data_IF_679917660985
#
_entry.id   IF_679917660985
#
_cell.length_a   1.000
_cell.length_b   1.000
_cell.length_c   1.000
_cell.angle_alpha   90.00
_cell.angle_beta   90.00
_cell.angle_gamma   90.00
#
_symmetry.space_group_name_H-M   'P 1'
#
loop_
_entity.id
_entity.type
_entity.pdbx_description
1 polymer ?
#
# COMPACT_ATOMS: atom_id res chain seq x y z
N UNK A 1 -0.07 17.01 13.50
CA UNK A 1 0.51 17.45 12.67
C UNK A 1 0.39 17.17 11.36
N UNK A 2 -0.82 16.30 11.31
CA UNK A 2 -1.34 15.45 9.80
C UNK A 2 -1.73 16.31 9.16
N UNK A 3 -2.87 17.44 9.30
CA UNK A 3 -3.55 18.70 8.61
C UNK A 3 -2.41 19.52 8.06
N UNK A 4 -1.41 19.50 9.13
CA UNK A 4 -0.04 20.92 8.49
C UNK A 4 0.77 20.12 7.40
N UNK A 5 1.25 18.42 7.85
CA UNK A 5 1.62 17.90 6.42
C UNK A 5 0.41 18.28 5.18
N UNK A 6 -0.63 17.70 5.15
CA UNK A 6 -1.45 17.77 4.09
C UNK A 6 -1.31 19.37 3.65
N UNK A 7 -1.61 20.72 4.15
CA UNK A 7 -1.66 22.10 3.87
C UNK A 7 -0.20 22.50 2.84
N UNK A 8 1.12 21.97 3.82
CA UNK A 8 2.04 22.05 3.08
C UNK A 8 2.93 20.93 1.90
N UNK A 9 1.60 20.08 1.36
CA UNK A 9 2.16 19.31 0.53
C UNK A 9 2.92 18.58 1.00
N UNK A 10 3.39 17.97 1.70
CA UNK A 10 4.08 16.95 2.06
C UNK A 10 3.83 15.61 1.43
N UNK A 11 5.03 14.89 1.11
CA UNK A 11 4.64 13.70 0.61
C UNK A 11 4.93 12.57 1.82
N UNK A 12 4.17 11.41 2.15
CA UNK A 12 4.28 10.44 3.23
C UNK A 12 4.74 9.10 2.21
N UNK A 13 5.88 8.47 2.57
CA UNK A 13 6.24 7.60 2.16
C UNK A 13 5.95 6.66 2.99
N UNK A 14 5.09 5.47 2.60
CA UNK A 14 4.84 4.51 3.32
C UNK A 14 4.96 2.94 2.99
N UNK A 15 5.23 1.88 3.73
CA UNK A 15 5.66 0.69 3.42
C UNK A 15 4.26 -0.08 3.86
N UNK A 16 3.12 -0.16 2.65
CA UNK A 16 2.07 -1.11 2.93
C UNK A 16 1.93 -2.57 3.73
N UNK A 17 3.41 -2.87 3.39
CA UNK A 17 3.53 -4.56 3.83
C UNK A 17 4.35 -4.58 5.47
N UNK A 18 4.76 -3.34 5.63
CA UNK A 18 5.63 -3.41 6.96
C UNK A 18 4.64 -4.60 8.04
N UNK A 19 3.75 -5.10 7.99
CA UNK A 19 2.76 -5.60 8.86
C UNK A 19 3.49 -7.09 8.61
N UNK A 20 3.92 -7.11 7.47
CA UNK A 20 5.09 -8.92 7.02
C UNK A 20 5.96 -9.26 8.10
N UNK A 21 6.69 -8.11 8.57
CA UNK A 21 7.66 -8.46 9.02
C UNK A 21 7.87 -9.35 10.20
N UNK A 22 6.70 -8.89 11.32
CA UNK A 22 6.29 -9.87 12.35
C UNK A 22 4.90 -10.40 12.67
N UNK A 23 5.08 -11.45 12.96
CA UNK A 23 3.75 -12.01 13.28
C UNK A 23 3.31 -11.29 14.48
N UNK A 24 1.59 -11.38 14.58
CA UNK A 24 0.28 -10.57 15.61
C UNK A 24 1.49 -10.58 16.90
N UNK A 25 1.57 -11.51 17.86
CA UNK A 25 1.69 -11.35 19.33
C UNK A 25 3.18 -10.72 19.40
N UNK A 26 4.08 -11.17 18.53
CA UNK A 26 5.44 -10.46 18.85
C UNK A 26 5.08 -8.86 18.45
N UNK A 27 4.42 -8.50 17.29
CA UNK A 27 4.29 -6.95 17.31
C UNK A 27 3.50 -6.10 17.97
N UNK A 28 2.14 -6.82 18.70
CA UNK A 28 1.55 -6.22 19.92
C UNK A 28 1.99 -6.30 21.37
N UNK A 29 3.20 -6.95 21.96
CA UNK A 29 3.92 -6.92 22.81
C UNK A 29 5.29 -6.25 22.51
N UNK A 30 5.77 -5.98 21.22
CA UNK A 30 6.40 -4.79 21.09
C UNK A 30 5.48 -2.88 21.10
N UNK A 31 4.35 -2.77 20.46
CA UNK A 31 3.52 -2.04 20.70
C UNK A 31 3.28 -1.58 22.44
N UNK A 32 2.79 -2.78 23.11
CA UNK A 32 2.51 -2.64 24.82
C UNK A 32 4.19 -1.78 25.41
N UNK A 33 5.22 -2.82 24.86
CA UNK A 33 6.09 -2.61 25.92
C UNK A 33 6.58 -1.10 25.39
N UNK A 34 6.47 -0.81 24.02
CA UNK A 34 7.22 0.79 23.50
C UNK A 34 6.84 2.21 24.29
N UNK A 35 5.16 1.85 23.80
CA UNK A 35 4.37 3.01 23.23
C UNK A 35 2.90 3.10 24.36
N UNK A 36 2.86 1.31 24.84
CA UNK A 36 1.23 0.80 25.17
C UNK A 36 0.26 0.96 24.44
N UNK A 37 -0.70 0.28 24.73
CA UNK A 37 -2.18 0.01 23.41
C UNK A 37 -3.08 1.25 23.34
N UNK A 38 -2.86 2.09 24.72
CA UNK A 38 -3.32 3.43 24.29
C UNK A 38 -2.99 4.23 23.53
N UNK A 39 -1.74 4.53 22.79
CA UNK A 39 -1.11 4.93 21.82
C UNK A 39 -1.19 3.83 20.67
N UNK A 40 -1.09 2.67 20.55
CA UNK A 40 -1.26 1.45 20.24
C UNK A 40 -2.20 1.27 18.90
N UNK A 41 -3.41 2.27 19.67
CA UNK A 41 -4.55 2.21 18.49
C UNK A 41 -4.42 3.68 17.54
N UNK A 42 -3.11 4.23 17.20
CA UNK A 42 -2.75 5.09 16.58
C UNK A 42 -1.51 4.72 15.59
N UNK A 43 -1.22 3.11 15.63
CA UNK A 43 -0.32 2.17 14.77
C UNK A 43 -0.64 1.88 13.39
N UNK A 44 0.42 2.61 12.14
CA UNK A 44 0.08 2.37 11.24
C UNK A 44 -1.39 3.19 10.78
N UNK A 45 -1.35 4.29 11.43
CA UNK A 45 -2.58 5.67 11.01
C UNK A 45 -2.51 6.40 9.77
N UNK A 46 -2.60 5.14 8.85
CA UNK A 46 -2.50 5.55 7.37
C UNK A 46 -4.20 6.14 6.75
N UNK A 47 -4.98 5.65 7.64
CA UNK A 47 -6.55 6.69 6.98
C UNK A 47 -6.78 8.48 7.92
N UNK A 48 -5.75 8.39 8.77
CA UNK A 48 -5.75 9.88 8.95
C UNK A 48 -5.22 10.90 8.20
N UNK A 49 -4.03 10.03 7.69
CA UNK A 49 -3.25 10.66 6.52
C UNK A 49 -3.74 11.09 5.49
N UNK A 50 -4.43 10.37 4.94
CA UNK A 50 -5.39 10.50 3.73
C UNK A 50 -6.52 11.69 4.09
N UNK A 51 -7.36 11.49 5.17
CA UNK A 51 -8.18 12.31 5.50
C UNK A 51 -7.79 13.51 5.37
N UNK A 52 -6.34 13.51 6.25
CA UNK A 52 -5.20 14.88 6.05
C UNK A 52 -5.34 15.79 5.01
N UNK A 53 -5.27 14.83 3.92
CA UNK A 53 -4.96 15.49 2.52
C UNK A 53 -3.28 15.30 1.99
N UNK A 54 -2.69 14.25 3.62
CA UNK A 54 -1.33 14.21 3.13
C UNK A 54 -0.88 12.98 2.02
N UNK A 55 -0.37 13.37 0.50
CA UNK A 55 -0.17 12.84 -0.52
C UNK A 55 0.74 11.79 0.29
N UNK A 56 0.59 10.44 -0.19
CA UNK A 56 0.89 9.12 -0.05
C UNK A 56 1.34 8.30 -1.32
N UNK A 57 2.72 7.89 -1.32
CA UNK A 57 3.69 7.06 -1.71
C UNK A 57 3.93 5.85 -1.17
N UNK A 58 4.13 5.04 -1.98
CA UNK A 58 4.44 3.91 -1.50
C UNK A 58 5.69 3.03 -1.96
N UNK A 59 6.27 2.34 -0.92
CA UNK A 59 7.63 2.05 -1.06
C UNK A 59 8.00 0.28 -0.60
N UNK A 60 8.94 -0.60 -0.66
CA UNK A 60 8.76 -1.76 -0.14
C UNK A 60 10.60 -2.14 0.29
N UNK A 61 10.96 -0.62 0.78
CA UNK A 61 12.30 -1.02 1.33
C UNK A 61 13.28 -2.18 1.15
N UNK A 62 13.11 -2.17 -0.08
CA UNK A 62 14.45 -3.52 -0.41
C UNK A 62 15.07 -3.30 -0.13
N UNK A 63 16.04 -4.70 0.77
CA UNK A 63 15.66 -5.95 0.03
C UNK A 63 14.20 -6.47 1.32
N UNK A 64 13.99 -5.77 2.24
CA UNK A 64 13.16 -5.70 3.49
C UNK A 64 11.85 -6.50 3.05
N UNK A 65 11.58 -5.55 2.21
CA UNK A 65 9.94 -6.42 1.83
C UNK A 65 9.66 -6.18 0.14
N UNK A 66 9.56 -7.89 0.24
CA UNK A 66 9.64 -8.24 -1.61
C UNK A 66 8.31 -8.65 -1.73
N UNK A 67 6.84 -8.01 -1.19
CA UNK A 67 6.01 -8.55 -1.39
C UNK A 67 5.20 -7.77 -2.92
N UNK A 68 3.84 -8.43 -3.13
CA UNK A 68 3.31 -7.81 -4.37
C UNK A 68 2.06 -6.72 -3.54
N UNK A 69 1.80 -6.50 -4.94
CA UNK A 69 0.54 -5.62 -4.63
C UNK A 69 -0.49 -6.54 -3.66
N UNK A 70 -1.07 -7.62 -4.12
CA UNK A 70 -1.74 -8.61 -3.35
C UNK A 70 -1.45 -8.37 -1.95
N UNK A 71 -0.26 -8.92 -1.99
CA UNK A 71 -0.12 -8.74 0.00
C UNK A 71 -0.38 -6.80 0.26
N UNK A 72 0.57 -6.26 -0.89
CA UNK A 72 0.13 -4.60 0.35
C UNK A 72 -1.49 -4.46 0.64
N UNK A 73 -2.44 -4.83 -0.18
CA UNK A 73 -3.64 -4.73 0.04
C UNK A 73 -4.14 -5.26 0.75
N UNK A 74 -3.71 -6.66 1.21
CA UNK A 74 -3.98 -7.75 2.50
C UNK A 74 -3.45 -7.15 3.68
N UNK A 75 -2.48 -6.18 3.99
CA UNK A 75 -1.68 -6.43 5.00
C UNK A 75 -2.13 -4.86 5.21
N UNK A 76 -2.52 -3.41 4.25
CA UNK A 76 -2.65 -1.98 4.80
C UNK A 76 -4.13 -1.43 4.09
N UNK A 77 -4.81 -2.39 3.71
CA UNK A 77 -6.66 -2.56 3.29
C UNK A 77 -7.30 -3.37 4.30
N UNK A 78 -6.48 -4.68 4.83
CA UNK A 78 -7.26 -5.59 5.46
C UNK A 78 -7.24 -5.41 6.60
N UNK A 79 -5.59 -5.07 7.21
CA UNK A 79 -5.26 -4.85 8.20
C UNK A 79 -4.74 -6.29 8.83
N UNK A 80 -4.11 -7.24 8.35
CA UNK A 80 -4.11 -8.46 8.88
C UNK A 80 -2.03 -8.12 8.76
N UNK A 81 -2.41 -9.24 9.90
CA UNK A 81 -0.80 -10.06 9.94
C UNK A 81 -0.70 -11.22 9.10
N UNK A 82 0.31 -11.63 8.82
CA UNK A 82 0.63 -12.88 7.65
C UNK A 82 0.15 -13.79 7.78
N UNK A 83 -0.11 -14.05 9.52
CA UNK A 83 -1.10 -15.47 9.95
C UNK A 83 -2.66 -15.67 9.70
N UNK A 84 -3.18 -14.23 9.36
CA UNK A 84 -4.91 -13.84 9.51
C UNK A 84 -5.07 -13.16 10.80
N UNK A 85 -6.88 -13.93 11.06
CA UNK A 85 -7.00 -13.60 11.81
C UNK A 85 -7.64 -12.53 12.40
N UNK A 86 -7.84 -11.59 13.74
CA UNK A 86 -8.68 -10.45 13.34
C UNK A 86 -7.97 -9.47 12.78
N UNK A 87 -8.26 -8.54 12.51
CA UNK A 87 -7.82 -7.41 11.62
C UNK A 87 -7.13 -6.26 13.07
N UNK A 88 -6.38 -6.09 12.56
CA UNK A 88 -5.41 -4.47 13.66
C UNK A 88 -5.45 -3.53 13.59
N UNK A 89 -6.17 -2.69 14.10
CA UNK A 89 -6.28 -0.80 13.78
C UNK A 89 -7.11 -0.77 12.44
N UNK A 90 -8.09 -1.70 12.21
CA UNK A 90 -9.31 -1.33 10.71
C UNK A 90 -9.35 -0.48 10.23
N UNK A 91 -9.87 0.53 11.50
CA UNK A 91 -10.03 2.32 11.34
C UNK A 91 -8.67 2.82 10.64
N UNK A 92 -7.44 2.45 10.69
CA UNK A 92 -6.35 2.93 10.35
C UNK A 92 -6.05 2.45 9.00
N UNK A 93 -7.22 1.92 8.49
CA UNK A 93 -6.53 1.46 6.93
C UNK A 93 -6.70 2.50 5.88
N UNK A 94 -5.97 2.11 4.89
CA UNK A 94 -6.65 2.88 3.59
C UNK A 94 -7.76 1.92 2.75
N UNK A 95 -8.14 2.72 1.58
CA UNK A 95 -9.42 1.70 0.84
C UNK A 95 -8.01 1.19 -0.54
N UNK A 96 -8.59 -0.09 -1.26
CA UNK A 96 -8.24 -0.37 -2.43
C UNK A 96 -7.75 0.87 -3.55
N UNK A 97 -8.57 1.85 -3.81
CA UNK A 97 -8.45 3.12 -4.62
C UNK A 97 -6.97 3.98 -4.39
N UNK A 98 -7.11 3.76 -2.98
CA UNK A 98 -5.99 5.18 -2.32
C UNK A 98 -4.52 4.33 -2.01
N UNK A 99 -4.92 3.11 -2.03
CA UNK A 99 -3.45 2.19 -1.74
C UNK A 99 -2.77 2.58 -3.45
N UNK A 100 -3.94 1.44 -3.95
CA UNK A 100 -3.42 1.32 -5.63
C UNK A 100 -3.00 3.05 -5.98
N UNK A 101 -3.19 4.48 -5.70
CA UNK A 101 -3.25 5.64 -6.45
C UNK A 101 -1.80 5.69 -5.36
N UNK A 102 -1.57 5.50 -4.56
CA UNK A 102 -0.08 5.53 -3.81
C UNK A 102 1.23 5.06 -4.04
N UNK A 103 0.51 3.53 -4.72
CA UNK A 103 1.91 2.74 -5.77
C UNK A 103 2.20 3.21 -6.93
N UNK A 104 0.76 3.96 -7.88
CA UNK A 104 1.05 4.61 -8.91
C UNK A 104 1.46 6.29 -8.91
N UNK A 105 0.06 6.81 -8.98
CA UNK A 105 0.37 8.38 -9.28
C UNK A 105 1.12 9.09 -8.13
N UNK A 106 0.76 8.63 -7.13
CA UNK A 106 1.98 8.92 -5.60
C UNK A 106 3.42 8.39 -6.10
N UNK A 107 3.71 7.32 -6.39
CA UNK A 107 4.72 7.64 -6.51
C UNK A 107 5.67 8.13 -7.25
N UNK A 108 4.82 8.12 -8.79
CA UNK A 108 5.49 9.21 -9.62
C UNK A 108 5.39 10.34 -9.04
N UNK A 109 4.64 10.73 -8.76
CA UNK A 109 4.97 12.10 -8.01
C UNK A 109 5.43 12.40 -7.03
N UNK A 110 5.74 11.67 -6.56
CA UNK A 110 7.04 11.76 -5.26
C UNK A 110 8.38 11.95 -6.38
N UNK A 111 8.30 11.42 -7.70
CA UNK A 111 9.82 11.43 -8.44
C UNK A 111 10.10 12.38 -9.32
N UNK A 112 8.75 13.26 -9.36
CA UNK A 112 8.78 14.55 -10.51
C UNK A 112 8.60 13.61 -11.65
N UNK A 113 7.74 12.31 -11.60
CA UNK A 113 7.54 12.04 -12.99
C UNK A 113 6.38 12.03 -13.37
N UNK A 114 4.90 12.77 -13.22
CA UNK A 114 3.58 12.70 -12.55
C UNK A 114 3.12 12.64 -14.26
N UNK A 115 3.90 13.28 -14.75
CA UNK A 115 3.65 13.65 -16.72
C UNK A 115 3.56 12.98 -17.92
N UNK A 116 4.49 11.99 -16.97
CA UNK A 116 5.08 10.71 -17.52
C UNK A 116 4.30 9.30 -17.24
N UNK A 117 4.27 9.00 -16.37
CA UNK A 117 4.40 7.79 -15.21
C UNK A 117 2.93 8.28 -14.53
N UNK A 118 2.20 6.98 -13.86
CA UNK A 118 1.52 6.80 -12.45
C UNK A 118 0.20 6.57 -12.83
N UNK A 119 -0.54 6.91 -14.03
CA UNK A 119 -1.66 7.26 -14.39
C UNK A 119 -2.20 6.50 -16.27
N UNK A 120 -2.63 5.67 -16.36
CA UNK A 120 -3.10 5.18 -17.54
C UNK A 120 -4.09 6.62 -18.36
N UNK A 121 -3.19 7.43 -19.06
CA UNK A 121 -3.41 8.49 -20.20
C UNK A 121 -3.32 8.66 -21.09
N UNK A 122 -3.46 8.87 -22.16
CA UNK A 122 -3.07 8.93 -23.19
C UNK A 122 -1.65 9.91 -23.42
N UNK A 123 -0.55 9.60 -24.12
CA UNK A 123 0.66 10.32 -23.68
C UNK A 123 1.71 10.41 -22.89
N UNK A 124 1.12 9.18 -21.81
CA UNK A 124 2.22 8.59 -20.96
C UNK A 124 2.58 7.69 -21.61
N UNK A 125 4.06 7.05 -20.57
CA UNK A 125 4.51 5.79 -20.85
C UNK A 125 3.32 4.28 -20.32
N UNK A 126 3.55 3.38 -21.47
CA UNK A 126 2.59 2.16 -20.96
C UNK A 126 3.02 1.51 -20.02
N UNK A 127 3.21 1.70 -18.94
CA UNK A 127 3.93 0.95 -17.51
C UNK A 127 2.35 0.80 -16.93
N UNK A 128 2.02 -0.90 -17.12
CA UNK A 128 0.82 -1.25 -17.22
C UNK A 128 0.93 -2.60 -16.17
N UNK A 129 0.50 -3.30 -15.64
CA UNK A 129 0.34 -4.97 -14.79
C UNK A 129 -1.32 -5.03 -14.86
N UNK A 130 -1.80 -6.24 -15.45
CA UNK A 130 -2.94 -6.95 -15.43
C UNK A 130 -2.52 -8.11 -14.15
N UNK A 131 -3.95 -8.03 -13.74
CA UNK A 131 -4.36 -9.10 -12.85
C UNK A 131 -4.87 -10.25 -13.51
N UNK A 132 -4.79 -11.31 -12.89
CA UNK A 132 -5.84 -12.45 -13.03
C UNK A 132 -7.41 -12.38 -12.51
N UNK A 133 -7.49 -11.13 -11.69
CA UNK A 133 -9.34 -10.77 -11.53
C UNK A 133 -9.17 -9.24 -10.84
N UNK A 134 -10.19 -9.21 -10.87
CA UNK A 134 -10.42 -7.86 -10.50
C UNK A 134 -10.50 -7.46 -8.67
N UNK A 135 -9.47 -6.73 -8.24
CA UNK A 135 -8.92 -6.31 -7.57
C UNK A 135 -9.94 -5.95 -6.24
N UNK A 136 -10.62 -5.17 -6.72
CA UNK A 136 -11.76 -4.57 -6.59
C UNK A 136 -13.02 -4.93 -5.93
N UNK A 137 -13.08 -5.81 -6.75
CA UNK A 137 -13.94 -6.79 -6.43
C UNK A 137 -13.71 -8.28 -5.41
N UNK A 138 -12.41 -8.74 -5.49
CA UNK A 138 -12.32 -9.80 -4.35
C UNK A 138 -11.90 -9.47 -2.98
N UNK A 139 -12.54 -10.27 -2.25
CA UNK A 139 -12.31 -10.21 -0.61
C UNK A 139 -11.28 -9.97 -0.42
N UNK A 140 -11.36 -9.08 0.81
CA UNK A 140 -9.95 -8.51 1.11
C UNK A 140 -8.81 -10.18 1.97
N UNK A 141 -9.67 -11.12 2.46
CA UNK A 141 -9.18 -12.21 2.97
C UNK A 141 -9.04 -13.39 1.87
N UNK A 142 -8.73 -13.47 0.15
CA UNK A 142 -8.75 -14.03 -0.69
C UNK A 142 -7.76 -13.48 -1.34
N UNK A 143 -7.01 -11.81 -1.25
CA UNK A 143 -6.38 -11.12 -2.56
C UNK A 143 -5.57 -11.25 -2.47
N UNK A 144 -4.66 -12.01 -1.46
CA UNK A 144 -3.25 -12.59 -1.83
C UNK A 144 -3.13 -14.50 -2.86
N UNK A 145 -4.39 -15.02 -3.16
CA UNK A 145 -5.03 -15.55 -4.09
C UNK A 145 -4.05 -15.10 -5.66
N UNK A 146 -4.66 -13.92 -5.90
CA UNK A 146 -4.57 -12.68 -7.11
C UNK A 146 -2.98 -13.07 -7.53
N UNK A 147 -2.72 -13.06 -8.72
CA UNK A 147 -1.88 -13.32 -9.42
C UNK A 147 -1.44 -12.08 -10.36
N UNK A 148 -0.51 -11.53 -10.94
CA UNK A 148 0.20 -10.57 -12.16
C UNK A 148 0.22 -11.51 -13.36
N UNK A 149 -0.87 -11.25 -14.42
CA UNK A 149 -1.13 -12.27 -16.13
C UNK A 149 0.15 -11.70 -16.49
N UNK A 150 0.12 -10.15 -16.92
CA UNK A 150 1.26 -9.45 -17.74
C UNK A 150 1.35 -8.16 -17.01
N UNK A 151 3.06 -7.60 -17.19
CA UNK A 151 3.31 -6.37 -17.17
C UNK A 151 3.82 -6.33 -18.37
N UNK A 152 3.54 -4.73 -18.14
CA UNK A 152 4.35 -3.89 -19.90
C UNK A 152 5.11 -3.39 -18.99
N UNK A 153 6.60 -2.81 -19.33
CA UNK A 153 6.90 -1.50 -19.70
C UNK A 153 7.39 -1.09 -20.42
N UNK A 154 6.66 0.38 -21.06
CA UNK A 154 6.95 1.42 -21.96
C UNK A 154 6.35 0.54 -23.21
N UNK A 155 5.12 0.00 -22.65
CA UNK A 155 4.61 -0.86 -23.84
C UNK A 155 4.95 -2.09 -23.84
N UNK A 156 6.13 -2.95 -23.51
CA UNK A 156 6.90 -3.72 -23.79
C UNK A 156 6.43 -4.76 -22.79
N UNK A 157 5.93 -6.04 -23.23
CA UNK A 157 5.75 -7.42 -21.77
C UNK A 157 6.95 -7.72 -21.84
N UNK A 158 7.20 -7.44 -20.25
CA UNK A 158 8.93 -7.78 -19.34
C UNK A 158 8.34 -8.86 -18.34
N UNK A 159 7.09 -9.39 -18.14
CA UNK A 159 6.48 -9.92 -17.44
C UNK A 159 5.02 -11.23 -18.06
N UNK A 160 4.96 -12.16 -18.19
CA UNK A 160 3.74 -12.80 -18.43
C UNK A 160 3.69 -14.23 -17.41
N UNK A 161 2.75 -14.52 -17.18
CA UNK A 161 2.32 -16.30 -16.29
C UNK A 161 2.21 -16.56 -17.59
N UNK A 162 2.99 -17.99 -17.74
CA UNK A 162 2.75 -18.62 -18.50
C UNK A 162 1.20 -19.75 -17.86
#
# INVERSE_FOLDING_TARGET
DLERMGKLGVIAEIYPQIQSIANRKDKLAMIEEKIGMDRGQYYWNRRKMADSNVLLSCGTDLPLLIDDIPESIYHAVGGYFPEGGEPFNKQNMLTIPELLTAWSAGGAYNLYQEKELGTLEKGKKADIVVFDGNLFETAIEEIRSRKVEVTFLNGRIVYSHE
#
